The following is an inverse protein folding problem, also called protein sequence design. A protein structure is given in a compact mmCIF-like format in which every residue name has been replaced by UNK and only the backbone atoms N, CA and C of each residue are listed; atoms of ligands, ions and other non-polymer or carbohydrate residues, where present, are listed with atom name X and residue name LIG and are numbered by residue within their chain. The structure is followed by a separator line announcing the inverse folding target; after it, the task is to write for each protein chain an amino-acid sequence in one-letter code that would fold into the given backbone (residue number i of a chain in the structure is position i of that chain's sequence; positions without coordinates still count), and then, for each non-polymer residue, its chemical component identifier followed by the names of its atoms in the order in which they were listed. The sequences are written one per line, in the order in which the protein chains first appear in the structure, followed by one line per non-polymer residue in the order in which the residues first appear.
data_IF_089636243337
#
_entry.id   IF_089636243337
#
_cell.length_a   1.000
_cell.length_b   1.000
_cell.length_c   1.000
_cell.angle_alpha   90.00
_cell.angle_beta   90.00
_cell.angle_gamma   90.00
#
_symmetry.space_group_name_H-M   'P 1'
#
loop_
_entity.id
_entity.type
_entity.pdbx_description
1 polymer ?
#
# COMPACT_ATOMS: atom_id res chain seq x y z
N UNK A 1 -80.31 2.30 39.34
CA UNK A 1 -80.43 3.74 39.52
C UNK A 1 -79.21 4.86 40.22
N UNK A 2 -79.03 5.76 39.32
CA UNK A 2 -77.75 7.16 39.77
C UNK A 2 -76.77 6.78 39.54
N UNK A 3 -76.16 6.93 38.27
CA UNK A 3 -75.01 7.39 37.93
C UNK A 3 -74.12 7.89 38.66
N UNK A 4 -72.69 8.11 38.59
CA UNK A 4 -72.14 9.28 38.42
C UNK A 4 -70.07 9.18 38.15
N UNK A 5 -70.10 10.20 36.82
CA UNK A 5 -68.71 9.98 36.45
C UNK A 5 -66.97 10.13 37.45
N UNK A 6 -65.84 10.18 36.86
CA UNK A 6 -65.04 10.47 37.05
C UNK A 6 -63.41 9.93 36.48
N UNK A 7 -62.76 9.96 35.88
CA UNK A 7 -61.91 9.60 34.97
C UNK A 7 -60.20 9.71 36.09
N UNK A 8 -58.90 9.05 36.11
CA UNK A 8 -57.79 9.26 35.92
C UNK A 8 -57.19 8.81 37.14
N UNK A 9 -56.10 7.75 36.85
CA UNK A 9 -54.71 7.89 36.16
C UNK A 9 -53.99 6.64 36.52
N UNK A 10 -53.06 6.65 35.77
CA UNK A 10 -51.85 5.42 35.58
C UNK A 10 -51.33 4.80 36.63
N UNK A 11 -51.13 3.58 36.28
CA UNK A 11 -49.79 2.59 36.70
C UNK A 11 -49.27 2.03 35.54
N UNK A 12 -47.89 1.82 35.25
CA UNK A 12 -47.20 1.55 35.93
C UNK A 12 -45.63 1.73 35.68
N UNK A 13 -44.68 2.22 36.55
CA UNK A 13 -43.56 2.61 36.01
C UNK A 13 -42.34 2.14 37.15
N UNK A 14 -41.91 0.95 36.18
CA UNK A 14 -40.87 0.46 36.99
C UNK A 14 -39.64 0.47 36.94
N UNK A 15 -38.76 0.83 38.16
CA UNK A 15 -37.31 1.41 37.98
C UNK A 15 -36.90 0.91 38.96
N UNK A 16 -35.65 0.21 38.86
CA UNK A 16 -34.72 -1.00 39.40
C UNK A 16 -33.86 -1.56 38.65
N UNK A 17 -32.16 -1.20 39.17
CA UNK A 17 -30.98 -1.15 38.52
C UNK A 17 -30.59 -2.60 38.35
N UNK A 18 -30.08 -3.11 37.07
CA UNK A 18 -29.31 -4.11 36.60
C UNK A 18 -28.25 -3.81 37.00
N UNK A 19 -27.29 -4.15 38.03
CA UNK A 19 -25.39 -4.33 38.29
C UNK A 19 -25.10 -4.79 36.53
N UNK A 20 -24.01 -4.66 36.39
CA UNK A 20 -23.25 -5.37 34.81
C UNK A 20 -22.29 -4.28 34.89
N UNK A 21 -21.48 -4.66 35.63
CA UNK A 21 -19.82 -4.12 35.68
C UNK A 21 -19.20 -4.40 33.85
N UNK A 22 -19.23 -4.14 32.97
CA UNK A 22 -18.09 -4.38 31.70
C UNK A 22 -16.62 -3.80 32.18
N UNK A 23 -16.15 -4.64 32.17
CA UNK A 23 -14.60 -4.70 32.79
C UNK A 23 -14.19 -4.33 31.03
N UNK A 24 -13.64 -3.02 31.08
CA UNK A 24 -12.99 -2.36 29.82
C UNK A 24 -11.64 -2.61 30.18
N UNK A 25 -11.25 -3.61 29.45
CA UNK A 25 -9.72 -3.71 30.15
C UNK A 25 -8.68 -2.75 29.32
N UNK A 26 -8.54 -2.00 29.97
CA UNK A 26 -7.38 -0.55 29.21
C UNK A 26 -5.95 -1.18 29.26
N UNK A 27 -5.88 -1.93 28.22
CA UNK A 27 -4.28 -2.77 27.81
C UNK A 27 -3.61 -1.51 28.43
N UNK A 28 -2.42 -1.74 29.30
CA UNK A 28 -1.51 -0.84 29.86
C UNK A 28 -0.29 -1.44 28.85
N UNK A 29 1.16 -0.33 28.85
CA UNK A 29 2.38 -0.51 28.46
C UNK A 29 2.80 -2.12 28.99
N UNK A 30 2.04 -3.13 29.10
CA UNK A 30 2.69 -4.37 30.10
C UNK A 30 1.92 -5.30 29.61
N UNK A 31 1.19 -4.76 28.31
CA UNK A 31 0.03 -6.60 27.58
C UNK A 31 1.15 -7.00 26.83
N UNK A 32 2.51 -6.37 26.78
CA UNK A 32 2.99 -7.01 25.28
C UNK A 32 3.62 -8.14 25.74
N UNK A 33 3.55 -9.87 25.01
CA UNK A 33 4.28 -11.17 25.20
C UNK A 33 5.77 -10.95 25.55
N UNK A 34 5.91 -11.80 26.53
CA UNK A 34 7.53 -11.32 26.54
C UNK A 34 8.25 -12.34 25.65
N UNK A 35 9.05 -11.13 24.90
CA UNK A 35 9.64 -11.73 23.58
C UNK A 35 11.18 -12.84 24.14
N UNK A 36 11.26 -14.16 23.43
CA UNK A 36 11.99 -14.83 23.63
C UNK A 36 13.94 -14.09 24.36
N UNK A 37 14.00 -15.18 25.28
CA UNK A 37 15.05 -14.55 26.31
C UNK A 37 16.17 -14.37 25.61
N UNK A 38 16.45 -15.62 24.07
CA UNK A 38 17.62 -15.29 23.25
C UNK A 38 17.26 -14.94 22.15
N UNK A 39 17.15 -13.37 22.02
CA UNK A 39 16.90 -12.52 20.77
C UNK A 39 17.98 -12.69 19.85
N UNK A 40 19.27 -12.48 19.91
CA UNK A 40 20.17 -13.00 18.98
C UNK A 40 19.80 -14.37 18.29
N UNK A 41 19.75 -15.40 18.99
CA UNK A 41 19.25 -16.86 18.09
C UNK A 41 17.99 -16.62 17.28
N UNK A 42 16.80 -15.94 17.73
CA UNK A 42 15.69 -15.61 16.71
C UNK A 42 16.08 -14.50 15.52
N UNK A 43 17.10 -13.64 15.61
CA UNK A 43 17.65 -12.06 14.93
C UNK A 43 18.45 -13.65 13.77
N UNK A 44 19.54 -14.38 14.59
CA UNK A 44 20.32 -14.74 13.22
C UNK A 44 19.86 -15.99 12.52
N UNK A 45 19.15 -16.99 13.00
CA UNK A 45 17.87 -17.56 12.19
C UNK A 45 17.43 -17.45 11.38
N UNK A 46 16.67 -15.75 11.92
CA UNK A 46 15.79 -15.40 10.55
C UNK A 46 16.80 -14.86 9.59
N UNK A 47 17.83 -13.80 9.44
CA UNK A 47 18.79 -13.26 8.66
C UNK A 47 19.89 -14.78 8.05
N UNK A 48 20.17 -15.89 8.40
CA UNK A 48 20.94 -16.69 8.22
C UNK A 48 19.55 -17.07 6.95
N UNK A 49 18.35 -17.92 7.57
CA UNK A 49 17.38 -18.37 6.38
C UNK A 49 17.16 -17.94 5.14
N UNK A 50 17.48 -16.41 5.65
CA UNK A 50 17.09 -15.15 4.23
C UNK A 50 18.08 -15.22 3.46
N UNK A 51 19.36 -15.06 4.01
CA UNK A 51 20.74 -15.13 3.09
C UNK A 51 20.73 -16.61 2.16
N UNK A 52 20.32 -17.50 3.06
CA UNK A 52 20.73 -19.04 2.38
C UNK A 52 19.70 -19.24 0.78
N UNK A 53 18.69 -18.58 0.99
CA UNK A 53 17.53 -18.82 0.01
C UNK A 53 16.19 -18.17 -0.05
N UNK A 54 16.71 -16.71 -0.46
CA UNK A 54 15.60 -15.73 -0.63
C UNK A 54 15.55 -15.05 -1.68
N UNK A 55 13.95 -15.09 -2.13
CA UNK A 55 13.57 -14.69 -3.81
C UNK A 55 14.25 -13.83 -4.12
N UNK A 56 14.83 -13.72 -5.63
CA UNK A 56 15.84 -12.92 -6.10
C UNK A 56 14.46 -11.72 -6.95
N UNK A 57 14.47 -10.18 -5.94
CA UNK A 57 13.77 -9.72 -6.99
C UNK A 57 15.30 -8.56 -7.18
N UNK A 58 15.08 -7.63 -8.15
CA UNK A 58 16.29 -6.76 -8.56
C UNK A 58 16.49 -5.69 -7.66
N UNK A 59 15.96 -4.96 -7.06
CA UNK A 59 16.01 -3.91 -6.08
C UNK A 59 16.48 -4.67 -4.78
N UNK A 60 16.35 -5.43 -4.95
CA UNK A 60 17.38 -6.35 -3.27
C UNK A 60 18.77 -6.41 -3.65
N UNK A 61 19.35 -6.50 -4.83
CA UNK A 61 20.76 -5.82 -5.47
C UNK A 61 21.45 -4.93 -5.69
N UNK A 62 20.56 -3.47 -5.19
CA UNK A 62 21.09 -2.13 -5.00
C UNK A 62 20.87 -1.70 -3.74
N UNK A 63 22.10 -0.49 -3.38
CA UNK A 63 21.54 0.39 -2.56
C UNK A 63 21.05 1.41 -3.05
N UNK A 64 21.27 1.83 -4.81
CA UNK A 64 20.58 3.06 -5.01
C UNK A 64 18.76 3.61 -4.16
N UNK A 65 18.96 4.44 -3.85
CA UNK A 65 17.61 4.83 -3.45
C UNK A 65 16.73 5.87 -4.21
N UNK A 66 17.33 5.61 -5.52
CA UNK A 66 16.47 6.14 -6.65
C UNK A 66 15.67 5.24 -7.31
N UNK A 67 16.59 3.81 -7.35
CA UNK A 67 16.11 2.44 -8.16
C UNK A 67 15.16 1.83 -7.14
N UNK A 68 15.16 1.95 -5.53
CA UNK A 68 14.40 1.35 -4.44
C UNK A 68 13.45 2.06 -4.34
N UNK A 69 13.10 3.43 -4.49
CA UNK A 69 12.04 4.74 -4.13
C UNK A 69 10.89 4.23 -5.67
N UNK A 70 11.67 3.80 -6.98
CA UNK A 70 11.25 3.29 -7.93
C UNK A 70 10.45 2.20 -7.69
N UNK A 71 11.19 0.95 -7.24
CA UNK A 71 10.39 -0.76 -6.75
C UNK A 71 9.54 -0.01 -5.62
N UNK A 72 9.18 0.57 -4.65
CA UNK A 72 8.91 0.24 -3.31
C UNK A 72 7.22 1.37 -4.14
N UNK A 73 7.25 2.69 -4.59
CA UNK A 73 6.07 3.08 -5.84
C UNK A 73 5.37 1.91 -6.27
N UNK A 74 5.90 1.23 -7.11
CA UNK A 74 5.15 0.07 -8.09
C UNK A 74 4.55 -0.31 -7.39
N UNK A 75 5.37 -1.01 -6.00
CA UNK A 75 5.09 -2.55 -5.44
C UNK A 75 3.70 -1.99 -4.67
N UNK A 76 3.11 -1.02 -4.43
CA UNK A 76 2.09 0.01 -4.07
C UNK A 76 0.68 -1.11 -4.82
N UNK A 77 0.05 -2.34 -3.93
CA UNK A 77 -1.43 -2.80 -4.58
C UNK A 77 -0.57 -3.58 -5.66
N UNK A 78 0.74 -4.28 -6.03
CA UNK A 78 1.05 -4.60 -7.47
C UNK A 78 1.48 -6.11 -6.78
N UNK A 79 1.29 -6.86 -7.57
CA UNK A 79 2.44 -8.46 -6.98
C UNK A 79 3.53 -7.99 -7.47
N UNK A 80 4.74 -8.39 -6.39
CA UNK A 80 6.01 -8.32 -6.89
C UNK A 80 6.51 -8.80 -8.37
N UNK A 81 6.19 -9.98 -8.76
CA UNK A 81 6.23 -10.73 -9.78
C UNK A 81 5.81 -9.78 -11.49
N UNK A 82 4.75 -9.32 -11.15
CA UNK A 82 4.60 -8.25 -11.95
C UNK A 82 5.59 -6.95 -12.13
N UNK A 83 6.12 -6.49 -10.54
CA UNK A 83 6.76 -5.12 -10.92
C UNK A 83 8.25 -4.87 -11.37
N UNK A 84 8.77 -6.30 -11.37
CA UNK A 84 10.55 -6.32 -11.74
C UNK A 84 10.36 -6.49 -13.41
N UNK A 85 9.62 -6.86 -14.20
CA UNK A 85 9.70 -6.71 -15.90
C UNK A 85 9.78 -4.83 -15.59
N UNK A 86 8.27 -4.40 -15.11
CA UNK A 86 8.09 -3.12 -15.20
C UNK A 86 9.19 -1.91 -14.69
N UNK A 87 10.30 -2.40 -13.69
CA UNK A 87 10.94 -1.94 -12.98
C UNK A 87 12.51 -1.74 -13.97
N UNK A 88 12.71 -3.24 -14.36
CA UNK A 88 14.02 -2.94 -14.97
C UNK A 88 13.77 -2.33 -16.63
N UNK A 89 12.37 -2.49 -17.23
CA UNK A 89 12.16 -1.22 -18.32
C UNK A 89 12.35 -0.20 -17.57
N UNK A 90 11.67 0.46 -17.02
CA UNK A 90 11.86 1.69 -16.22
C UNK A 90 13.29 2.39 -16.13
N UNK A 91 13.99 1.38 -15.46
CA UNK A 91 15.44 1.67 -15.03
C UNK A 91 16.12 1.98 -16.10
N UNK A 92 15.89 1.19 -17.41
CA UNK A 92 16.68 1.32 -19.16
C UNK A 92 16.13 2.40 -19.70
N UNK A 93 15.07 3.18 -19.74
CA UNK A 93 14.49 4.31 -20.15
C UNK A 93 14.67 5.44 -19.19
N UNK A 94 14.91 5.22 -18.08
CA UNK A 94 15.10 6.28 -16.60
C UNK A 94 16.50 5.88 -15.95
N UNK A 95 17.12 5.97 -16.03
CA UNK A 95 18.29 5.55 -15.17
C UNK A 95 18.80 5.85 -13.85
N UNK A 96 18.70 7.45 -14.18
CA UNK A 96 18.84 8.17 -12.65
C UNK A 96 17.50 9.09 -12.68
N UNK A 97 17.53 9.40 -11.48
CA UNK A 97 16.42 10.57 -11.20
C UNK A 97 16.42 11.82 -12.09
N UNK A 98 17.78 12.42 -12.30
CA UNK A 98 18.17 13.63 -13.24
C UNK A 98 17.13 12.96 -14.88
N UNK A 99 17.65 11.80 -14.80
CA UNK A 99 16.58 11.61 -16.52
C UNK A 99 14.89 11.75 -16.04
N UNK A 100 14.59 10.73 -15.13
CA UNK A 100 13.17 11.00 -14.83
C UNK A 100 13.04 12.64 -14.17
N UNK A 101 13.29 12.99 -13.59
CA UNK A 101 13.44 14.32 -13.48
C UNK A 101 12.86 15.68 -14.85
N UNK A 102 13.93 14.95 -15.74
CA UNK A 102 13.93 15.71 -16.96
C UNK A 102 12.92 15.09 -18.06
N UNK A 103 12.03 14.31 -17.85
CA UNK A 103 11.12 13.26 -18.97
C UNK A 103 9.94 14.15 -18.73
N UNK A 104 9.43 14.03 -19.93
CA UNK A 104 7.76 14.67 -19.91
C UNK A 104 6.94 13.90 -19.04
N UNK A 105 6.42 14.27 -17.99
CA UNK A 105 5.41 13.32 -17.59
C UNK A 105 4.41 12.54 -18.03
N UNK A 106 3.85 13.04 -19.24
CA UNK A 106 3.39 12.26 -20.00
C UNK A 106 3.51 10.91 -20.14
N UNK A 107 4.66 10.64 -20.66
CA UNK A 107 5.56 9.54 -21.06
C UNK A 107 5.90 8.54 -19.89
N UNK A 108 5.91 9.20 -18.64
CA UNK A 108 5.75 8.13 -17.45
C UNK A 108 4.42 7.57 -16.57
N UNK A 109 3.88 8.83 -16.96
CA UNK A 109 2.00 8.15 -17.07
C UNK A 109 1.67 7.15 -18.17
N UNK A 110 2.39 7.22 -19.24
CA UNK A 110 1.94 6.43 -20.37
C UNK A 110 2.90 5.12 -19.99
N UNK A 111 4.08 4.83 -19.82
CA UNK A 111 4.97 4.00 -18.93
C UNK A 111 3.63 2.80 -18.28
N UNK A 112 4.04 3.42 -17.55
CA UNK A 112 2.73 3.17 -16.15
C UNK A 112 1.57 2.39 -16.61
N UNK A 113 1.02 2.79 -17.54
CA UNK A 113 -0.28 2.46 -18.06
C UNK A 113 -0.31 1.42 -18.87
N UNK A 114 0.90 1.21 -19.53
CA UNK A 114 1.40 -0.20 -20.75
C UNK A 114 2.00 -0.96 -19.87
N UNK A 115 2.71 -1.28 -18.78
CA UNK A 115 2.86 -2.23 -17.96
C UNK A 115 1.55 -2.16 -16.77
N UNK A 116 0.47 -2.14 -16.88
CA UNK A 116 -0.92 -2.33 -16.04
C UNK A 116 -0.27 -2.47 -14.31
N UNK A 117 0.22 -1.01 -13.99
CA UNK A 117 0.86 -0.79 -12.60
C UNK A 117 -0.37 -0.92 -12.02
N UNK A 118 -1.41 0.04 -12.92
CA UNK A 118 -2.72 0.55 -12.35
C UNK A 118 -2.00 1.81 -11.24
N UNK A 119 -3.54 2.65 -10.68
CA UNK A 119 -3.31 4.02 -9.89
C UNK A 119 -2.17 4.82 -10.44
N UNK A 120 -2.47 5.61 -11.63
CA UNK A 120 -1.58 6.45 -12.46
C UNK A 120 -0.92 7.72 -11.63
N UNK A 121 -1.77 8.04 -10.61
CA UNK A 121 -1.60 9.05 -9.63
C UNK A 121 -0.06 8.55 -9.24
N UNK A 122 0.70 7.74 -8.68
CA UNK A 122 1.85 7.16 -8.27
C UNK A 122 2.95 7.29 -9.44
N UNK A 123 3.08 7.09 -10.76
CA UNK A 123 3.47 7.64 -11.67
C UNK A 123 4.17 9.28 -11.55
N UNK A 124 2.70 10.02 -11.61
CA UNK A 124 3.03 11.50 -11.26
C UNK A 124 3.66 11.74 -9.87
N UNK A 125 3.20 10.93 -9.24
CA UNK A 125 4.06 11.42 -7.74
C UNK A 125 5.08 11.31 -7.77
N UNK A 126 6.01 9.88 -8.14
CA UNK A 126 7.36 9.55 -8.31
C UNK A 126 7.82 9.95 -9.38
N UNK A 127 7.43 11.10 -10.50
CA UNK A 127 7.83 11.88 -11.16
C UNK A 127 8.52 13.29 -10.11
N UNK A 128 6.99 13.95 -10.19
CA UNK A 128 6.80 15.18 -9.29
C UNK A 128 8.45 15.11 -8.01
N UNK A 129 8.28 13.80 -7.25
CA UNK A 129 9.47 13.62 -6.32
C UNK A 129 11.18 13.56 -6.81
N UNK A 130 10.83 12.97 -8.13
CA UNK A 130 12.40 13.32 -8.81
C UNK A 130 12.71 14.58 -8.70
N UNK A 131 11.44 15.33 -9.15
CA UNK A 131 11.91 16.49 -9.52
C UNK A 131 12.36 17.25 -8.35
N UNK A 132 11.48 17.01 -7.23
CA UNK A 132 11.86 17.58 -5.61
C UNK A 132 13.93 17.25 -5.03
N UNK A 133 13.60 15.87 -5.56
CA UNK A 133 15.11 15.25 -5.45
C UNK A 133 16.49 16.17 -5.99
N UNK A 134 15.99 16.78 -7.35
CA UNK A 134 16.88 17.46 -8.35
C UNK A 134 16.83 18.93 -7.50
N UNK A 135 15.90 19.57 -7.38
CA UNK A 135 15.65 20.84 -7.29
C UNK A 135 15.82 21.95 -6.10
N UNK A 136 15.28 20.73 -5.14
CA UNK A 136 15.10 20.93 -3.49
C UNK A 136 16.20 20.37 -2.83
N UNK A 137 17.25 19.63 -3.44
CA UNK A 137 18.23 18.51 -2.62
C UNK A 137 19.68 18.20 -3.38
N UNK A 138 19.74 19.55 -4.63
CA UNK A 138 20.51 18.97 -5.14
C UNK A 138 21.14 17.72 -5.69
N UNK A 139 20.09 17.27 -6.09
CA UNK A 139 20.11 15.42 -6.36
C UNK A 139 20.76 14.42 -5.48
N UNK A 140 20.72 14.64 -4.29
CA UNK A 140 21.37 14.01 -3.10
C UNK A 140 19.26 13.73 -2.69
N UNK A 141 19.36 12.12 -1.90
CA UNK A 141 17.98 12.10 -1.50
C UNK A 141 18.53 11.86 -0.01
N UNK A 142 17.49 12.73 0.55
CA UNK A 142 17.84 12.16 1.88
C UNK A 142 17.52 11.05 2.37
N UNK A 143 18.55 11.04 3.51
CA UNK A 143 18.70 9.24 3.92
C UNK A 143 18.08 8.99 5.37
N UNK A 144 16.85 9.91 6.13
CA UNK A 144 16.27 9.68 6.67
C UNK A 144 14.62 9.60 6.66
N UNK A 145 13.93 9.00 7.55
CA UNK A 145 12.61 8.44 7.02
C UNK A 145 11.57 9.88 6.93
N UNK A 146 12.07 11.06 8.07
CA UNK A 146 11.80 12.18 7.98
C UNK A 146 11.74 13.30 6.81
N UNK A 147 12.95 13.21 6.49
CA UNK A 147 13.33 13.98 5.12
C UNK A 147 12.75 13.17 3.94
N UNK A 148 12.52 11.88 4.10
CA UNK A 148 11.92 11.26 2.63
C UNK A 148 10.43 11.23 2.41
N UNK A 149 9.75 11.79 3.63
CA UNK A 149 8.54 11.68 3.57
C UNK A 149 8.49 12.93 3.47
N UNK A 150 9.06 14.09 2.90
CA UNK A 150 8.86 15.72 2.75
C UNK A 150 8.63 15.38 0.90
N UNK A 151 9.38 14.31 0.52
CA UNK A 151 9.00 13.81 -1.04
C UNK A 151 7.07 13.63 -1.21
N UNK A 152 7.21 13.92 -2.98
CA UNK A 152 5.44 14.02 -3.36
C UNK A 152 5.46 12.31 -3.58
N UNK A 153 4.38 12.00 -2.91
CA UNK A 153 3.71 10.50 -2.84
C UNK A 153 4.80 9.51 -2.24
N UNK A 154 5.44 10.22 -1.07
CA UNK A 154 6.04 9.54 -0.54
C UNK A 154 5.52 9.78 1.33
N UNK A 155 4.68 8.26 1.38
CA UNK A 155 3.93 8.08 2.80
C UNK A 155 4.77 7.61 3.74
N UNK A 156 4.64 7.99 5.04
CA UNK A 156 5.39 7.16 6.28
C UNK A 156 6.39 6.19 5.86
N UNK A 157 5.53 4.43 5.56
CA UNK A 157 5.65 3.39 4.46
C UNK A 157 6.90 3.50 3.65
N UNK A 158 6.76 4.14 2.92
CA UNK A 158 7.72 4.57 1.83
C UNK A 158 9.00 5.10 2.30
N UNK A 159 8.94 6.27 2.92
CA UNK A 159 10.15 6.51 3.55
C UNK A 159 10.75 6.42 4.52
N UNK A 160 9.89 5.16 5.28
CA UNK A 160 10.94 4.66 6.25
C UNK A 160 11.52 3.12 5.60
N UNK A 161 10.77 2.63 4.55
CA UNK A 161 11.69 1.79 3.16
C UNK A 161 12.53 2.04 2.22
N UNK A 162 12.77 3.34 1.84
CA UNK A 162 13.45 3.82 1.45
C UNK A 162 14.70 4.02 2.40
N UNK A 163 14.58 4.61 3.13
CA UNK A 163 15.39 4.88 4.82
C UNK A 163 16.26 3.42 4.85
N UNK A 164 15.51 2.58 4.76
CA UNK A 164 15.90 1.16 5.13
C UNK A 164 16.57 0.43 4.21
N UNK A 165 16.36 0.33 3.07
CA UNK A 165 16.57 -0.46 2.39
C UNK A 165 18.18 0.38 1.10
N UNK A 166 18.38 1.47 1.03
CA UNK A 166 18.85 2.43 0.82
C UNK A 166 20.24 2.72 1.74
N UNK A 167 19.75 2.97 2.99
CA UNK A 167 20.74 3.91 3.68
C UNK A 167 21.08 2.84 5.31
N UNK A 168 19.99 1.97 5.53
CA UNK A 168 19.88 1.11 6.77
C UNK A 168 20.14 2.19 8.15
N UNK A 169 18.78 2.90 7.65
CA UNK A 169 18.81 3.95 8.67
C UNK A 169 17.15 3.89 8.85
N UNK A 170 16.40 2.87 8.51
CA UNK A 170 14.84 2.98 9.08
C UNK A 170 14.56 2.20 10.12
N UNK A 171 13.51 2.13 10.62
CA UNK A 171 13.09 1.65 11.24
C UNK A 171 12.18 0.33 10.76
N UNK A 172 11.80 -0.52 11.92
CA UNK A 172 11.09 -1.60 11.75
C UNK A 172 9.87 -1.66 10.36
N UNK A 173 9.98 -2.37 9.18
CA UNK A 173 8.89 -2.52 8.55
C UNK A 173 7.78 -3.19 9.22
N UNK A 174 6.46 -2.77 9.02
CA UNK A 174 5.31 -3.04 9.63
C UNK A 174 4.13 -3.28 8.82
N UNK A 175 4.24 -4.14 7.53
CA UNK A 175 2.92 -4.97 6.88
C UNK A 175 2.60 -5.48 7.49
N UNK A 176 1.00 -5.53 6.03
CA UNK A 176 0.45 -6.81 6.94
C UNK A 176 0.90 -8.36 6.73
N UNK A 177 1.97 -8.52 6.01
CA UNK A 177 2.30 -9.57 6.33
C UNK A 177 3.11 -9.95 7.52
N UNK A 178 3.95 -8.55 8.01
CA UNK A 178 5.47 -8.85 8.99
C UNK A 178 3.85 -8.88 10.22
N UNK A 179 2.67 -8.22 10.23
CA UNK A 179 1.75 -8.09 11.26
C UNK A 179 0.81 -9.66 11.51
N UNK A 180 0.72 -9.89 10.24
CA UNK A 180 0.76 -11.69 10.62
C UNK A 180 1.85 -12.91 11.26
N UNK A 181 2.93 -12.29 10.92
CA UNK A 181 4.01 -13.00 11.26
C UNK A 181 3.86 -12.59 12.72
N UNK A 182 4.36 -11.54 13.46
CA UNK A 182 4.28 -11.17 14.36
C UNK A 182 2.99 -11.50 15.43
N UNK A 183 2.13 -11.64 15.12
CA UNK A 183 0.73 -12.48 15.92
C UNK A 183 0.67 -13.77 16.01
N UNK A 184 1.77 -14.47 14.83
CA UNK A 184 1.65 -15.65 14.72
C UNK A 184 3.04 -16.68 15.95
N UNK A 185 3.90 -15.60 15.69
CA UNK A 185 4.90 -15.97 16.08
C UNK A 185 5.41 -16.07 17.65
N UNK A 186 4.55 -14.43 18.29
CA UNK A 186 4.98 -14.27 19.43
C UNK A 186 3.79 -13.69 20.31
N UNK A 187 2.62 -13.95 19.37
CA UNK A 187 1.25 -13.69 20.28
C UNK A 187 1.07 -12.60 20.37
N UNK A 188 1.57 -11.54 19.69
CA UNK A 188 1.25 -10.18 19.84
C UNK A 188 -0.16 -9.57 19.47
N UNK A 189 -0.70 -8.79 20.10
CA UNK A 189 -2.45 -8.64 20.23
C UNK A 189 -1.85 -7.38 18.87
N UNK A 190 -3.36 -7.77 18.27
CA UNK A 190 -4.38 -7.05 17.26
C UNK A 190 -4.52 -5.47 17.34
N UNK A 191 -2.58 -4.77 17.70
CA UNK A 191 -2.85 -3.39 17.67
C UNK A 191 -1.72 -2.77 17.33
N UNK A 192 -1.80 -1.84 16.57
CA UNK A 192 -0.74 -1.55 15.69
C UNK A 192 0.35 -0.80 16.70
N UNK A 193 0.24 0.15 17.97
CA UNK A 193 1.86 0.32 18.79
C UNK A 193 1.86 -0.90 19.46
N UNK A 194 1.15 -2.50 19.31
CA UNK A 194 1.90 -3.28 20.00
C UNK A 194 2.58 -3.78 18.66
N UNK A 195 2.34 -4.32 17.63
CA UNK A 195 3.46 -4.42 16.33
C UNK A 195 4.60 -3.97 16.41
N UNK A 196 4.32 -2.00 16.15
CA UNK A 196 5.37 -1.35 16.22
C UNK A 196 6.35 -1.83 17.35
N UNK A 197 6.19 -1.56 18.34
CA UNK A 197 6.86 -1.57 19.44
C UNK A 197 7.79 -3.48 19.56
N UNK A 198 7.45 -4.53 19.02
CA UNK A 198 7.31 -5.79 18.96
C UNK A 198 8.68 -6.08 17.55
N UNK A 199 7.69 -5.32 16.92
CA UNK A 199 8.91 -5.48 15.72
C UNK A 199 10.52 -4.29 15.95
N UNK A 200 10.46 -3.10 16.44
CA UNK A 200 11.39 -2.37 17.02
C UNK A 200 12.27 -3.08 18.25
N UNK A 201 11.90 -3.60 18.93
CA UNK A 201 12.43 -4.64 20.02
C UNK A 201 13.28 -5.93 19.20
N UNK A 202 12.74 -6.22 18.10
CA UNK A 202 13.50 -7.49 17.44
C UNK A 202 14.04 -7.04 16.32
N UNK A 203 14.07 -6.05 15.51
CA UNK A 203 15.66 -5.58 14.98
C UNK A 203 16.71 -5.28 15.68
N UNK A 204 17.61 -5.39 14.88
CA UNK A 204 19.18 -5.23 15.20
C UNK A 204 19.49 -3.94 14.95
N UNK A 205 20.45 -3.03 15.63
CA UNK A 205 20.44 -2.14 15.41
C UNK A 205 21.53 -1.80 13.93
N UNK A 206 21.21 -0.73 13.24
CA UNK A 206 21.55 -0.51 12.24
C UNK A 206 21.89 -1.75 10.81
N UNK A 207 21.10 -2.29 11.01
CA UNK A 207 21.06 -3.76 10.45
C UNK A 207 19.63 -3.88 9.68
N UNK A 208 19.17 -2.57 9.48
CA UNK A 208 17.18 -2.16 9.04
C UNK A 208 17.07 -3.16 7.42
N UNK A 209 18.22 -2.83 6.73
CA UNK A 209 17.66 -3.58 5.31
C UNK A 209 17.62 -4.81 5.39
N UNK A 210 18.55 -5.72 5.77
CA UNK A 210 18.57 -6.72 5.98
C UNK A 210 17.43 -7.59 6.78
N UNK A 211 17.36 -6.99 7.64
CA UNK A 211 15.90 -6.81 8.68
C UNK A 211 14.92 -7.31 8.17
N UNK A 212 14.58 -6.17 7.44
CA UNK A 212 13.21 -5.77 7.06
C UNK A 212 13.27 -6.78 5.67
N UNK A 213 14.44 -6.95 4.67
CA UNK A 213 13.86 -7.46 3.56
C UNK A 213 13.75 -9.24 4.30
N UNK A 214 14.60 -9.99 5.58
CA UNK A 214 14.09 -11.01 5.91
C UNK A 214 12.53 -11.50 6.51
N UNK A 215 12.24 -10.25 7.45
CA UNK A 215 10.88 -10.75 7.74
C UNK A 215 9.75 -10.78 6.92
N UNK A 216 9.93 -9.80 6.22
CA UNK A 216 9.09 -9.58 4.61
C UNK A 216 8.96 -10.79 3.90
N UNK A 217 10.24 -11.50 3.51
CA UNK A 217 10.44 -12.62 2.88
C UNK A 217 10.02 -14.07 3.89
N UNK A 218 9.94 -13.79 4.89
CA UNK A 218 9.54 -14.92 5.95
C UNK A 218 7.60 -14.54 6.07
N UNK A 219 6.99 -13.49 5.90
CA UNK A 219 5.73 -13.55 5.79
C UNK A 219 5.18 -13.90 4.08
N UNK A 220 6.33 -13.70 2.97
CA UNK A 220 5.79 -13.58 2.19
C UNK A 220 6.14 -15.31 1.44
N UNK A 221 7.05 -16.09 2.02
CA UNK A 221 7.41 -17.29 1.75
C UNK A 221 7.03 -18.75 2.60
N UNK A 222 6.86 -18.01 3.84
CA UNK A 222 6.87 -19.42 4.80
C UNK A 222 5.27 -19.37 5.93
N UNK A 223 5.19 -17.84 5.84
CA UNK A 223 3.91 -17.30 6.96
C UNK A 223 2.80 -16.70 6.34
N UNK A 224 2.62 -17.16 4.99
CA UNK A 224 1.69 -16.93 4.48
C UNK A 224 0.17 -17.46 4.54
N UNK A 225 -1.07 -16.98 4.11
CA UNK A 225 -2.34 -17.21 4.75
C UNK A 225 -2.42 -18.43 4.81
N UNK A 226 -2.30 -19.42 4.14
CA UNK A 226 -1.61 -20.55 4.48
C UNK A 226 -0.25 -20.82 5.15
N UNK A 227 -0.21 -21.21 5.83
CA UNK A 227 1.58 -20.81 6.32
C UNK A 227 2.06 -22.31 5.35
N UNK A 228 3.22 -22.49 5.50
CA UNK A 228 4.44 -23.63 4.69
C UNK A 228 5.28 -23.77 5.51
N UNK A 229 4.96 -23.34 7.11
CA UNK A 229 6.32 -23.35 8.04
C UNK A 229 7.48 -24.71 7.69
N UNK A 230 7.31 -26.02 7.66
CA UNK A 230 8.19 -27.29 7.38
C UNK A 230 8.61 -27.26 5.79
N UNK A 231 7.43 -27.34 4.89
CA UNK A 231 8.07 -27.10 3.49
C UNK A 231 9.24 -25.93 3.28
N UNK A 232 8.68 -24.71 3.42
CA UNK A 232 9.40 -23.48 3.38
C UNK A 232 11.01 -23.49 4.27
N UNK A 233 11.10 -24.32 5.19
CA UNK A 233 12.00 -24.40 6.58
C UNK A 233 11.89 -23.12 7.43
N UNK A 234 10.66 -22.65 7.53
CA UNK A 234 10.52 -21.69 8.73
C UNK A 234 11.64 -21.31 9.77
N UNK A 235 12.52 -20.31 10.18
CA UNK A 235 13.46 -20.65 10.80
C UNK A 235 12.93 -19.86 12.37
N UNK A 236 11.92 -19.51 12.30
CA UNK A 236 11.26 -18.92 13.98
C UNK A 236 10.19 -20.32 14.11
N UNK A 237 10.14 -21.58 13.64
CA UNK A 237 9.32 -22.77 14.51
C UNK A 237 9.37 -23.44 16.13
N UNK A 238 11.21 -22.38 16.42
CA UNK A 238 11.02 -22.95 17.78
C UNK A 238 10.32 -21.88 18.39
N UNK A 239 10.35 -20.78 18.46
CA UNK A 239 9.79 -20.11 19.18
C UNK A 239 8.58 -19.65 19.01
N UNK A 240 7.94 -19.98 17.64
CA UNK A 240 6.81 -19.53 17.23
C UNK A 240 5.74 -20.19 18.24
N UNK A 241 4.61 -19.23 18.63
CA UNK A 241 3.57 -19.60 19.45
C UNK A 241 2.55 -20.61 18.52
N UNK A 242 1.94 -20.07 17.40
CA UNK A 242 1.24 -20.50 16.25
C UNK A 242 1.44 -22.12 16.11
N UNK A 243 2.49 -22.20 16.13
CA UNK A 243 3.62 -23.54 15.34
C UNK A 243 3.29 -24.58 16.85
N UNK A 244 3.46 -23.85 17.93
CA UNK A 244 3.09 -24.95 19.04
C UNK A 244 2.06 -25.25 19.67
N UNK A 245 1.26 -24.49 19.29
CA UNK A 245 -0.87 -24.18 19.91
C UNK A 245 -0.80 -25.31 18.88
N UNK A 246 -0.72 -24.81 17.32
CA UNK A 246 -1.64 -25.37 15.91
C UNK A 246 -2.56 -24.12 15.93
N UNK A 247 -3.06 -23.25 16.32
CA UNK A 247 -3.66 -21.79 15.80
C UNK A 247 -3.00 -20.81 14.94
N UNK A 248 -3.02 -21.01 13.91
CA UNK A 248 -2.97 -20.03 12.91
C UNK A 248 -3.30 -18.98 12.43
N UNK A 249 -4.27 -18.83 13.20
CA UNK A 249 -5.15 -17.51 12.62
C UNK A 249 -4.42 -16.30 12.44
N UNK A 250 -5.15 -15.72 12.47
CA UNK A 250 -4.49 -13.71 11.95
C UNK A 250 -5.27 -13.19 11.87
N UNK A 251 -5.34 -11.78 12.17
CA UNK A 251 -6.26 -10.73 12.09
C UNK A 251 -6.81 -10.44 10.87
N UNK A 252 -8.41 -10.32 10.64
CA UNK A 252 -9.25 -10.43 9.45
C UNK A 252 -8.26 -8.92 8.33
N UNK A 253 -8.21 -9.26 6.86
CA UNK A 253 -8.01 -7.67 6.50
C UNK A 253 -9.04 -7.91 5.82
N UNK A 254 -9.27 -6.37 5.03
CA UNK A 254 -10.70 -6.09 4.43
C UNK A 254 -10.87 -6.30 2.87
N UNK A 255 -11.61 -7.02 2.80
CA UNK A 255 -11.80 -7.65 1.03
C UNK A 255 -12.10 -6.49 0.21
N UNK A 256 -11.17 -6.58 -0.47
CA UNK A 256 -11.44 -5.53 -1.61
C UNK A 256 -12.53 -5.77 -2.49
N UNK A 257 -13.18 -4.57 -2.91
CA UNK A 257 -14.36 -4.49 -4.06
C UNK A 257 -13.52 -4.49 -5.13
N UNK A 258 -14.69 -5.38 -6.43
CA UNK A 258 -14.36 -5.62 -7.44
C UNK A 258 -13.91 -5.30 -8.54
N UNK A 259 -12.69 -5.78 -9.32
CA UNK A 259 -12.09 -4.91 -10.16
C UNK A 259 -13.41 -4.81 -11.51
N UNK A 260 -14.05 -5.61 -12.01
CA UNK A 260 -14.68 -6.06 -13.22
C UNK A 260 -15.72 -4.35 -12.82
N UNK A 261 -15.65 -3.69 -13.81
CA UNK A 261 -16.74 -2.33 -14.08
C UNK A 261 -16.87 -1.55 -12.74
N UNK A 262 -15.44 -1.27 -12.27
CA UNK A 262 -15.46 -0.18 -11.45
C UNK A 262 -14.87 0.94 -11.96
N UNK A 263 -15.16 1.97 -11.24
CA UNK A 263 -14.40 3.35 -12.15
C UNK A 263 -12.97 3.30 -12.12
N UNK A 264 -12.27 2.75 -11.41
CA UNK A 264 -10.81 2.42 -11.57
C UNK A 264 -10.49 1.66 -12.85
N UNK A 265 -11.23 0.43 -13.16
CA UNK A 265 -10.95 -0.21 -13.85
C UNK A 265 -11.27 1.20 -15.83
N UNK A 266 -12.45 1.68 -15.59
CA UNK A 266 -12.41 2.63 -16.68
C UNK A 266 -11.87 3.97 -16.68
N UNK A 267 -11.26 4.27 -15.59
CA UNK A 267 -9.83 5.82 -15.68
C UNK A 267 -8.70 5.02 -16.02
N UNK A 268 -8.19 3.16 -15.55
CA UNK A 268 -7.01 3.04 -16.16
C UNK A 268 -7.07 2.95 -17.99
N UNK A 269 -8.28 2.46 -18.16
CA UNK A 269 -8.67 2.97 -19.93
C UNK A 269 -8.41 3.88 -20.53
N UNK A 270 -8.80 4.74 -19.92
CA UNK A 270 -8.84 6.29 -20.48
C UNK A 270 -7.43 6.88 -20.62
N UNK A 271 -6.48 6.46 -19.51
CA UNK A 271 -5.34 6.70 -19.79
C UNK A 271 -4.50 6.16 -20.31
N UNK A 272 -4.56 4.95 -20.80
CA UNK A 272 -3.88 3.94 -21.40
C UNK A 272 -4.60 4.43 -22.69
N UNK A 273 -5.28 4.46 -23.09
CA UNK A 273 -5.56 4.82 -24.28
C UNK A 273 -5.17 6.38 -25.01
N UNK A 274 -5.05 7.41 -23.84
CA UNK A 274 -4.63 8.88 -23.82
C UNK A 274 -3.18 8.59 -24.48
N UNK A 275 -2.20 7.76 -23.70
CA UNK A 275 -1.14 7.41 -23.65
C UNK A 275 -0.52 7.02 -25.00
N UNK A 276 -1.40 6.37 -25.88
CA UNK A 276 -1.41 6.28 -27.30
C UNK A 276 -1.66 7.08 -28.28
N UNK A 277 -2.11 8.38 -27.51
CA UNK A 277 -2.71 9.54 -28.82
C UNK A 277 -2.50 10.36 -27.98
N UNK A 278 -2.01 11.92 -28.99
CA UNK A 278 -1.84 13.23 -28.22
C UNK A 278 -3.13 13.79 -28.18
N UNK A 279 -4.34 13.25 -28.47
CA UNK A 279 -5.30 14.18 -28.42
C UNK A 279 -6.66 12.92 -28.60
N UNK A 280 -7.69 12.95 -28.34
CA UNK A 280 -8.84 12.39 -28.37
C UNK A 280 -10.05 12.94 -28.43
N UNK A 281 -11.44 12.87 -29.29
CA UNK A 281 -12.65 13.55 -28.53
C UNK A 281 -13.15 12.95 -27.73
N UNK A 282 -14.28 13.45 -26.61
CA UNK A 282 -15.31 12.97 -26.04
C UNK A 282 -15.83 11.52 -26.10
N UNK A 283 -16.37 11.60 -27.43
CA UNK A 283 -17.26 10.27 -27.93
C UNK A 283 -16.96 9.24 -28.45
N UNK A 284 -15.11 9.77 -29.11
CA UNK A 284 -14.69 8.66 -29.75
C UNK A 284 -13.76 7.94 -28.34
N UNK A 285 -13.40 8.34 -27.34
CA UNK A 285 -13.19 8.17 -26.25
C UNK A 285 -13.70 6.77 -25.84
N UNK A 286 -15.59 7.61 -25.33
CA UNK A 286 -15.82 7.12 -25.29
C UNK A 286 -16.45 5.47 -25.36
N UNK A 287 -16.35 5.43 -27.19
CA UNK A 287 -16.53 4.24 -27.51
C UNK A 287 -15.31 3.25 -27.59
N UNK A 288 -14.23 4.00 -27.41
CA UNK A 288 -13.26 3.00 -26.99
C UNK A 288 -13.06 2.60 -25.51
N UNK A 289 -13.48 2.87 -24.40
CA UNK A 289 -13.48 2.31 -23.08
C UNK A 289 -14.56 1.71 -22.93
N UNK A 290 -15.67 1.65 -23.63
CA UNK A 290 -16.75 0.84 -23.02
C UNK A 290 -17.71 0.37 -24.20
N UNK A 291 -17.85 -0.78 -24.41
CA UNK A 291 -18.91 -1.28 -25.67
C UNK A 291 -20.49 -0.76 -25.39
N UNK A 292 -20.76 -0.71 -24.64
CA UNK A 292 -22.28 0.01 -24.05
C UNK A 292 -22.18 1.60 -24.33
N UNK A 293 -21.61 2.50 -24.64
CA UNK A 293 -21.45 3.73 -24.75
C UNK A 293 -22.62 4.40 -25.34
N UNK A 294 -22.93 5.30 -25.35
CA UNK A 294 -24.09 5.94 -25.62
C UNK A 294 -24.50 7.87 -25.35
N UNK A 295 -23.92 8.65 -26.47
CA UNK A 295 -23.97 9.79 -25.62
C UNK A 295 -24.77 9.86 -24.63
N UNK A 296 -26.10 10.07 -24.75
CA UNK A 296 -26.87 10.68 -24.11
C UNK A 296 -27.97 9.48 -23.05
N UNK A 297 -27.39 7.86 -23.06
CA UNK A 297 -27.50 7.10 -22.13
C UNK A 297 -26.93 7.35 -20.97
N UNK A 298 -27.15 5.78 -19.82
CA UNK A 298 -26.31 6.19 -18.89
C UNK A 298 -25.33 5.90 -18.49
N UNK A 299 -24.50 5.33 -19.31
CA UNK A 299 -23.11 5.57 -19.65
C UNK A 299 -22.64 6.13 -20.82
N UNK A 300 -23.33 7.78 -20.93
CA UNK A 300 -22.66 8.62 -22.05
C UNK A 300 -21.74 9.80 -21.55
N UNK A 301 -21.97 10.82 -22.05
CA UNK A 301 -20.89 11.74 -21.79
C UNK A 301 -21.07 12.56 -20.51
N UNK A 302 -22.34 12.37 -19.85
CA UNK A 302 -22.55 12.71 -18.23
C UNK A 302 -21.33 12.44 -17.36
N UNK A 303 -21.69 10.45 -17.37
CA UNK A 303 -21.01 9.84 -16.43
C UNK A 303 -19.28 9.74 -17.28
N UNK A 304 -19.11 9.87 -18.34
CA UNK A 304 -17.39 10.05 -18.86
C UNK A 304 -17.28 11.30 -18.54
N UNK A 305 -17.65 12.50 -18.54
CA UNK A 305 -17.25 13.55 -17.87
C UNK A 305 -17.24 13.58 -16.44
N UNK A 306 -17.69 12.73 -15.60
CA UNK A 306 -17.00 12.35 -14.45
C UNK A 306 -15.69 11.51 -14.29
N UNK A 307 -15.71 10.65 -15.07
CA UNK A 307 -14.42 10.07 -14.84
C UNK A 307 -13.53 10.79 -15.30
N UNK A 308 -13.59 11.89 -16.29
CA UNK A 308 -12.07 12.52 -16.73
C UNK A 308 -12.28 14.02 -15.73
N UNK A 309 -13.40 14.51 -14.90
CA UNK A 309 -13.37 15.10 -14.05
C UNK A 309 -12.53 15.03 -12.89
N UNK A 310 -12.41 13.34 -12.29
CA UNK A 310 -11.55 12.61 -10.79
C UNK A 310 -10.48 12.73 -11.99
N UNK A 311 -9.85 12.74 -13.02
CA UNK A 311 -9.32 12.81 -13.68
C UNK A 311 -7.86 14.28 -13.99
N UNK A 312 -8.66 14.72 -14.27
CA UNK A 312 -8.10 16.23 -14.42
C UNK A 312 -7.73 16.39 -12.86
N UNK A 313 -8.13 16.55 -11.90
CA UNK A 313 -8.27 16.68 -10.27
C UNK A 313 -7.38 16.14 -10.17
N UNK A 314 -6.84 15.22 -10.44
CA UNK A 314 -5.63 14.31 -10.38
C UNK A 314 -4.52 15.06 -10.76
N UNK A 315 -4.87 15.35 -12.02
CA UNK A 315 -3.65 16.04 -12.88
C UNK A 315 -3.43 15.25 -13.91
N UNK A 316 -3.67 14.73 -14.32
CA UNK A 316 -3.80 13.42 -15.12
C UNK A 316 -3.75 13.36 -16.72
N UNK A 317 -5.00 14.41 -16.55
CA UNK A 317 -5.61 14.92 -18.23
C UNK A 317 -6.07 16.29 -18.46
N UNK A 318 -5.48 16.68 -19.02
CA UNK A 318 -6.24 18.23 -19.68
C UNK A 318 -7.70 17.97 -20.88
N UNK A 319 -8.96 18.82 -20.28
CA UNK A 319 -9.96 18.86 -20.96
C UNK A 319 -9.90 20.37 -21.96
N UNK A 320 -10.10 20.18 -22.91
CA UNK A 320 -10.68 21.41 -23.63
C UNK A 320 -11.63 21.09 -24.10
N UNK A 321 -12.43 22.38 -24.19
CA UNK A 321 -13.58 22.44 -25.27
C UNK A 321 -13.31 23.40 -26.24
N UNK A 322 -14.30 23.36 -27.28
CA UNK A 322 -14.20 23.79 -28.49
C UNK A 322 -15.14 24.15 -29.16
N UNK A 323 -16.35 25.59 -28.53
CA UNK A 323 -17.56 24.63 -29.08
C UNK A 323 -18.47 24.22 -28.47
N UNK A 324 -18.90 23.32 -29.48
CA UNK A 324 -19.72 21.87 -29.24
C UNK A 324 -18.81 20.53 -29.01
N UNK A 325 -17.69 20.78 -28.92
CA UNK A 325 -16.60 19.57 -29.37
C UNK A 325 -15.75 19.77 -27.94
N UNK A 326 -15.78 18.56 -27.17
CA UNK A 326 -15.00 18.82 -25.78
C UNK A 326 -13.39 17.33 -26.45
N UNK A 327 -12.39 17.87 -26.00
CA UNK A 327 -11.62 17.19 -26.32
C UNK A 327 -10.77 16.65 -25.51
N UNK A 328 -9.65 15.78 -24.89
CA UNK A 328 -8.89 15.00 -24.01
C UNK A 328 -7.71 14.94 -24.40
N UNK A 329 -6.48 14.61 -23.34
CA UNK A 329 -5.09 14.22 -23.53
C UNK A 329 -4.19 14.26 -22.72
N UNK A 330 -3.51 13.15 -22.45
CA UNK A 330 -2.65 13.10 -21.28
C UNK A 330 -1.79 14.60 -20.28
N UNK A 331 -1.13 15.36 -19.83
CA UNK A 331 -1.07 16.50 -19.18
C UNK A 331 0.79 16.04 -19.06
N UNK A 332 1.15 17.28 -19.33
CA UNK A 332 2.97 16.96 -19.49
C UNK A 332 3.22 17.83 -18.18
#
# INVERSE_FOLDING_TARGET
MTDSDGAGDRAEGESGGSEGGGASGEGGPEDAPELPADRDAVRDALVDWYEADHRAFPWRRTEDPYEILVSEVMSQQTQLDRVVPAWEDFLDEWPTTADLAAADRADVVAFWSDHSLGYNNRAKYLHEAAGQVEDDHDGTFPEDPDGLSELMGVGPYTANAVASFAFNNGDAVVDTNVRRVLYRAFDVSDDDDAFERVASALMPAGESRVWNNAVMELGGVACGKSPSCDEAGCPWREWCHAYQTGDFTAPDVPEQPSFEGSRRQFRGRIVRLLGERDVISLDTLGHRIRVDYSPDGEHGREWLRGLLSDLADDGLVEIEDSGDETSVRLRG
#
